data_IF_620103936498
#
_entry.id   IF_620103936498
#
_cell.length_a   1.000
_cell.length_b   1.000
_cell.length_c   1.000
_cell.angle_alpha   90.00
_cell.angle_beta   90.00
_cell.angle_gamma   90.00
#
_symmetry.space_group_name_H-M   'P 1'
#
loop_
_entity.id
_entity.type
_entity.pdbx_description
1 polymer ?
2 non-polymer ?
3 water ?
#
# COMPACT_ATOMS: atom_id res chain seq x y z
N UNK A 1 18.62 -4.98 10.05
CA UNK A 1 17.80 -3.81 9.72
C UNK A 1 17.08 -3.96 8.37
N UNK A 2 15.75 -3.84 8.40
CA UNK A 2 14.93 -3.97 7.20
C UNK A 2 15.01 -2.66 6.43
N UNK A 3 15.22 -2.77 5.12
CA UNK A 3 15.23 -1.61 4.23
C UNK A 3 14.43 -1.97 3.00
N UNK A 4 13.31 -1.28 2.78
CA UNK A 4 12.38 -1.56 1.69
C UNK A 4 12.78 -0.89 0.38
N UNK A 5 13.86 -0.12 0.37
CA UNK A 5 14.22 0.62 -0.83
C UNK A 5 14.37 -0.31 -2.01
N UNK A 6 13.79 0.09 -3.13
CA UNK A 6 13.89 -0.70 -4.35
C UNK A 6 12.69 -0.48 -5.23
N UNK A 7 12.73 -1.23 -6.33
CA UNK A 7 11.67 -1.23 -7.32
C UNK A 7 11.11 -2.64 -7.38
N UNK A 8 9.78 -2.74 -7.35
CA UNK A 8 9.11 -3.99 -7.10
C UNK A 8 7.95 -4.16 -8.08
N UNK A 9 7.83 -5.36 -8.65
CA UNK A 9 6.81 -5.64 -9.64
C UNK A 9 5.79 -6.63 -9.08
N UNK A 10 4.50 -6.36 -9.31
CA UNK A 10 3.46 -7.21 -8.73
C UNK A 10 3.48 -8.61 -9.31
N UNK A 11 3.49 -9.60 -8.42
CA UNK A 11 3.42 -11.00 -8.79
C UNK A 11 2.03 -11.58 -8.58
N UNK A 12 1.45 -11.35 -7.40
CA UNK A 12 0.11 -11.82 -7.07
C UNK A 12 -0.65 -10.73 -6.34
N UNK A 13 -1.97 -10.80 -6.45
CA UNK A 13 -2.87 -9.87 -5.79
C UNK A 13 -4.14 -10.65 -5.48
N UNK A 14 -4.27 -11.07 -4.23
CA UNK A 14 -5.30 -12.00 -3.81
C UNK A 14 -6.40 -11.29 -3.02
N UNK A 15 -7.64 -11.49 -3.46
CA UNK A 15 -8.83 -11.02 -2.75
C UNK A 15 -9.00 -9.50 -2.76
N UNK A 16 -8.46 -8.82 -3.77
CA UNK A 16 -8.53 -7.35 -3.83
C UNK A 16 -9.96 -6.86 -4.06
N UNK A 17 -10.74 -7.54 -4.89
CA UNK A 17 -12.08 -7.03 -5.15
C UNK A 17 -12.94 -7.02 -3.90
N UNK A 18 -12.83 -8.05 -3.05
CA UNK A 18 -13.59 -8.05 -1.81
C UNK A 18 -13.11 -6.99 -0.83
N UNK A 19 -11.80 -6.75 -0.78
CA UNK A 19 -11.29 -5.63 -0.01
C UNK A 19 -11.89 -4.32 -0.50
N UNK A 20 -11.91 -4.10 -1.82
CA UNK A 20 -12.50 -2.88 -2.36
C UNK A 20 -14.01 -2.82 -2.09
N UNK A 21 -14.69 -3.96 -2.14
CA UNK A 21 -16.12 -3.98 -1.83
C UNK A 21 -16.37 -3.55 -0.39
N UNK A 22 -15.49 -3.95 0.52
CA UNK A 22 -15.61 -3.54 1.91
C UNK A 22 -15.38 -2.04 2.09
N UNK A 23 -14.67 -1.41 1.16
CA UNK A 23 -14.53 0.04 1.13
C UNK A 23 -15.65 0.73 0.35
N UNK A 24 -16.63 -0.03 -0.15
CA UNK A 24 -17.78 0.51 -0.86
C UNK A 24 -17.39 1.13 -2.21
N UNK A 25 -16.29 0.67 -2.80
CA UNK A 25 -15.92 1.09 -4.15
C UNK A 25 -16.91 0.50 -5.14
N UNK A 26 -17.40 1.33 -6.07
CA UNK A 26 -18.44 0.88 -7.00
C UNK A 26 -17.91 -0.25 -7.89
N UNK A 27 -18.84 -1.09 -8.34
CA UNK A 27 -18.44 -2.34 -8.97
C UNK A 27 -17.64 -2.11 -10.24
N UNK A 28 -18.02 -1.10 -11.04
CA UNK A 28 -17.29 -0.84 -12.27
C UNK A 28 -15.84 -0.49 -11.98
N UNK A 29 -15.61 0.31 -10.93
CA UNK A 29 -14.25 0.67 -10.57
C UNK A 29 -13.49 -0.50 -9.94
N UNK A 30 -14.19 -1.37 -9.20
CA UNK A 30 -13.52 -2.57 -8.69
C UNK A 30 -12.98 -3.41 -9.84
N UNK A 31 -13.77 -3.53 -10.91
CA UNK A 31 -13.36 -4.31 -12.07
C UNK A 31 -12.14 -3.68 -12.73
N UNK A 32 -12.17 -2.37 -12.92
CA UNK A 32 -11.02 -1.66 -13.48
C UNK A 32 -9.80 -1.86 -12.59
N UNK A 33 -9.98 -1.66 -11.28
CA UNK A 33 -8.85 -1.59 -10.36
C UNK A 33 -8.17 -2.94 -10.22
N UNK A 34 -8.92 -4.03 -10.28
CA UNK A 34 -8.28 -5.32 -10.11
C UNK A 34 -7.58 -5.80 -11.37
N UNK A 35 -7.79 -5.15 -12.50
CA UNK A 35 -6.99 -5.45 -13.67
C UNK A 35 -5.61 -4.81 -13.60
N UNK A 36 -5.43 -3.83 -12.72
CA UNK A 36 -4.18 -3.09 -12.65
C UNK A 36 -3.14 -3.87 -11.87
N UNK A 37 -1.90 -3.78 -12.33
CA UNK A 37 -0.76 -4.45 -11.72
C UNK A 37 0.31 -3.41 -11.46
N UNK A 38 0.08 -2.52 -10.49
CA UNK A 38 1.04 -1.44 -10.28
C UNK A 38 2.37 -1.96 -9.76
N UNK A 39 3.43 -1.24 -10.13
CA UNK A 39 4.73 -1.42 -9.50
C UNK A 39 4.77 -0.62 -8.20
N UNK A 40 5.76 -0.93 -7.37
CA UNK A 40 6.06 -0.12 -6.20
C UNK A 40 7.49 0.37 -6.29
N UNK A 41 7.68 1.66 -6.14
CA UNK A 41 8.99 2.26 -5.99
C UNK A 41 9.09 2.81 -4.58
N UNK A 42 10.03 2.31 -3.79
CA UNK A 42 10.14 2.69 -2.40
C UNK A 42 11.51 3.28 -2.16
N UNK A 43 11.55 4.40 -1.44
CA UNK A 43 12.79 4.95 -0.92
C UNK A 43 12.62 5.11 0.59
N UNK A 44 13.44 4.38 1.33
CA UNK A 44 13.49 4.48 2.79
C UNK A 44 14.73 5.30 3.14
N UNK A 45 14.51 6.47 3.74
CA UNK A 45 15.55 7.49 3.93
C UNK A 45 15.50 7.86 5.40
N UNK A 46 16.25 7.14 6.22
CA UNK A 46 16.06 7.26 7.66
C UNK A 46 14.66 6.81 7.99
N UNK A 47 13.94 7.62 8.77
CA UNK A 47 12.54 7.36 9.11
C UNK A 47 11.57 7.95 8.11
N UNK A 48 12.06 8.60 7.06
CA UNK A 48 11.22 9.16 6.01
C UNK A 48 11.05 8.11 4.92
N UNK A 49 9.80 7.66 4.73
CA UNK A 49 9.48 6.64 3.76
C UNK A 49 8.66 7.26 2.63
N UNK A 50 8.98 6.90 1.39
CA UNK A 50 8.15 7.22 0.24
C UNK A 50 7.82 5.90 -0.43
N UNK A 51 6.54 5.61 -0.58
CA UNK A 51 6.07 4.41 -1.25
C UNK A 51 5.22 4.88 -2.42
N UNK A 52 5.72 4.68 -3.63
CA UNK A 52 5.01 5.08 -4.84
C UNK A 52 4.39 3.84 -5.48
N UNK A 53 3.08 3.83 -5.58
CA UNK A 53 2.36 2.78 -6.29
C UNK A 53 2.08 3.33 -7.67
N UNK A 54 2.64 2.69 -8.70
CA UNK A 54 2.78 3.29 -10.01
C UNK A 54 2.05 2.47 -11.07
N UNK A 55 1.19 3.13 -11.82
CA UNK A 55 0.55 2.53 -12.99
C UNK A 55 0.16 3.63 -13.96
N UNK A 56 -0.05 3.24 -15.21
CA UNK A 56 -0.54 4.21 -16.20
C UNK A 56 -1.94 4.71 -15.87
N UNK A 57 -2.75 3.88 -15.18
CA UNK A 57 -4.06 4.33 -14.75
C UNK A 57 -3.95 5.43 -13.71
N UNK A 58 -3.05 5.26 -12.74
CA UNK A 58 -2.91 6.21 -11.66
C UNK A 58 -1.71 5.85 -10.83
N UNK A 59 -1.07 6.88 -10.30
CA UNK A 59 -0.07 6.73 -9.26
C UNK A 59 -0.66 7.16 -7.94
N UNK A 60 -0.35 6.43 -6.87
CA UNK A 60 -0.75 6.77 -5.51
C UNK A 60 0.53 6.85 -4.71
N UNK A 61 0.82 8.02 -4.16
CA UNK A 61 2.08 8.29 -3.50
C UNK A 61 1.84 8.43 -2.01
N UNK A 62 2.54 7.62 -1.22
CA UNK A 62 2.58 7.79 0.22
C UNK A 62 3.93 8.39 0.56
N UNK A 63 3.92 9.40 1.39
CA UNK A 63 5.15 10.08 1.78
C UNK A 63 4.96 10.47 3.23
N UNK A 64 5.69 9.83 4.13
CA UNK A 64 5.43 9.97 5.56
C UNK A 64 6.70 9.73 6.36
N UNK A 65 6.61 10.05 7.64
CA UNK A 65 7.64 9.74 8.62
C UNK A 65 7.12 8.62 9.50
N UNK A 66 7.92 7.57 9.65
CA UNK A 66 7.51 6.47 10.51
C UNK A 66 7.25 7.01 11.91
N UNK A 67 6.14 6.60 12.51
CA UNK A 67 5.78 7.00 13.84
C UNK A 67 5.00 8.29 13.96
N UNK A 68 4.79 9.03 12.87
CA UNK A 68 4.12 10.32 12.91
C UNK A 68 2.79 10.24 12.17
N UNK A 69 1.69 10.44 12.88
CA UNK A 69 0.37 10.40 12.29
C UNK A 69 0.25 11.51 11.25
N UNK A 70 -0.41 11.19 10.14
CA UNK A 70 -0.62 12.14 9.06
C UNK A 70 -1.99 11.94 8.42
N UNK A 71 -2.49 12.99 7.77
CA UNK A 71 -3.75 12.92 7.04
C UNK A 71 -3.49 12.29 5.67
N UNK A 72 -4.10 11.13 5.42
CA UNK A 72 -3.93 10.39 4.19
C UNK A 72 -5.17 10.59 3.32
N UNK A 73 -4.97 11.15 2.11
CA UNK A 73 -6.08 11.45 1.21
C UNK A 73 -6.31 10.28 0.26
N UNK A 74 -7.29 9.46 0.60
CA UNK A 74 -7.69 8.30 -0.18
C UNK A 74 -8.97 8.56 -0.95
N UNK A 75 -9.31 9.83 -1.17
CA UNK A 75 -10.62 10.11 -1.76
C UNK A 75 -10.73 9.55 -3.16
N UNK A 76 -9.62 9.43 -3.89
CA UNK A 76 -9.68 8.81 -5.21
C UNK A 76 -9.85 7.30 -5.19
N UNK A 77 -9.70 6.67 -4.04
CA UNK A 77 -9.90 5.23 -3.91
C UNK A 77 -11.35 5.00 -3.51
N UNK A 78 -11.70 5.44 -2.30
CA UNK A 78 -12.99 5.13 -1.71
C UNK A 78 -13.70 6.35 -1.15
N UNK A 79 -13.33 7.55 -1.60
CA UNK A 79 -13.99 8.78 -1.19
C UNK A 79 -13.77 9.09 0.29
N UNK A 80 -12.66 8.63 0.86
CA UNK A 80 -12.38 8.83 2.28
C UNK A 80 -10.97 9.36 2.50
N UNK A 81 -10.80 9.97 3.67
CA UNK A 81 -9.51 10.35 4.21
C UNK A 81 -9.33 9.67 5.56
N UNK A 82 -8.09 9.36 5.90
CA UNK A 82 -7.78 8.69 7.15
C UNK A 82 -6.68 9.44 7.88
N UNK A 83 -6.62 9.25 9.19
CA UNK A 83 -5.47 9.68 9.98
C UNK A 83 -4.60 8.43 10.17
N UNK A 84 -3.46 8.42 9.52
CA UNK A 84 -2.68 7.22 9.31
C UNK A 84 -1.38 7.30 10.07
N UNK A 85 -1.01 6.18 10.69
CA UNK A 85 0.30 6.06 11.32
C UNK A 85 0.95 4.78 10.86
N UNK A 86 2.21 4.90 10.43
CA UNK A 86 3.02 3.75 10.02
C UNK A 86 4.13 3.60 11.04
N UNK A 87 4.30 2.40 11.57
CA UNK A 87 5.23 2.14 12.65
C UNK A 87 5.96 0.82 12.40
N UNK A 88 7.15 0.69 12.96
CA UNK A 88 7.86 -0.58 12.93
C UNK A 88 7.31 -1.53 13.97
N UNK A 89 7.23 -2.81 13.60
CA UNK A 89 6.77 -3.88 14.48
C UNK A 89 7.70 -5.05 14.20
N UNK A 90 8.80 -5.12 14.93
CA UNK A 90 9.85 -6.06 14.57
C UNK A 90 10.36 -5.72 13.18
N UNK A 91 10.37 -6.72 12.30
CA UNK A 91 10.81 -6.54 10.92
C UNK A 91 9.68 -6.17 9.97
N UNK A 92 8.49 -5.92 10.50
CA UNK A 92 7.35 -5.53 9.68
C UNK A 92 7.04 -4.06 9.85
N UNK A 93 6.46 -3.49 8.81
CA UNK A 93 5.94 -2.14 8.85
C UNK A 93 4.43 -2.24 9.00
N UNK A 94 3.88 -1.61 10.04
CA UNK A 94 2.46 -1.68 10.36
C UNK A 94 1.82 -0.32 10.12
N UNK A 95 0.71 -0.33 9.41
CA UNK A 95 -0.01 0.89 9.10
C UNK A 95 -1.42 0.78 9.66
N UNK A 96 -1.83 1.75 10.45
CA UNK A 96 -3.21 1.88 10.93
C UNK A 96 -3.78 3.13 10.29
N UNK A 97 -4.92 2.99 9.64
CA UNK A 97 -5.60 4.07 8.93
C UNK A 97 -6.90 4.36 9.69
N UNK A 98 -6.85 5.32 10.60
CA UNK A 98 -8.00 5.65 11.42
C UNK A 98 -8.99 6.48 10.63
N UNK A 99 -10.27 6.16 10.77
CA UNK A 99 -11.28 6.81 9.98
C UNK A 99 -12.61 6.14 10.15
N UNK A 100 -13.45 6.30 9.14
CA UNK A 100 -14.83 5.86 9.25
C UNK A 100 -14.92 4.33 9.29
N UNK A 101 -14.04 3.64 8.56
CA UNK A 101 -14.05 2.19 8.51
C UNK A 101 -13.27 1.59 9.68
N UNK A 102 -13.81 0.50 10.22
CA UNK A 102 -13.15 -0.21 11.30
C UNK A 102 -12.02 -1.09 10.76
N UNK A 103 -10.94 -1.16 11.52
CA UNK A 103 -9.89 -2.12 11.25
C UNK A 103 -9.18 -1.94 9.93
N UNK A 104 -9.03 -0.70 9.48
CA UNK A 104 -8.39 -0.40 8.20
C UNK A 104 -6.90 -0.22 8.40
N UNK A 105 -6.10 -0.94 7.63
CA UNK A 105 -4.66 -0.78 7.71
C UNK A 105 -3.96 -1.77 6.80
N UNK A 106 -2.64 -1.88 6.99
CA UNK A 106 -1.86 -2.82 6.20
C UNK A 106 -0.58 -3.15 6.94
N UNK A 107 0.06 -4.21 6.49
CA UNK A 107 1.33 -4.69 7.03
C UNK A 107 2.23 -5.05 5.86
N UNK A 108 3.48 -4.61 5.92
CA UNK A 108 4.43 -4.83 4.84
C UNK A 108 5.72 -5.42 5.39
N UNK A 109 6.31 -6.37 4.65
CA UNK A 109 7.53 -7.02 5.09
C UNK A 109 8.22 -7.61 3.87
N UNK A 110 9.46 -8.06 4.07
CA UNK A 110 10.25 -8.66 3.00
C UNK A 110 10.55 -10.11 3.34
N UNK A 111 10.46 -10.99 2.32
CA UNK A 111 10.93 -12.37 2.40
C UNK A 111 11.80 -12.59 1.17
N UNK A 112 13.11 -12.69 1.36
CA UNK A 112 13.97 -12.90 0.21
C UNK A 112 13.85 -11.76 -0.79
N UNK A 113 13.52 -12.11 -2.04
CA UNK A 113 13.31 -11.14 -3.10
C UNK A 113 11.87 -10.68 -3.23
N UNK A 114 11.06 -10.91 -2.20
CA UNK A 114 9.62 -10.62 -2.24
C UNK A 114 9.25 -9.53 -1.24
N UNK A 115 8.46 -8.58 -1.69
CA UNK A 115 7.79 -7.61 -0.84
C UNK A 115 6.37 -8.11 -0.62
N UNK A 116 6.02 -8.34 0.63
CA UNK A 116 4.72 -8.83 1.05
C UNK A 116 3.90 -7.68 1.61
N UNK A 117 2.65 -7.59 1.20
CA UNK A 117 1.77 -6.50 1.62
C UNK A 117 0.40 -7.10 1.89
N UNK A 118 -0.04 -7.06 3.14
CA UNK A 118 -1.37 -7.49 3.52
C UNK A 118 -2.18 -6.25 3.89
N UNK A 119 -3.31 -6.06 3.23
CA UNK A 119 -4.20 -4.94 3.48
C UNK A 119 -5.50 -5.47 4.08
N UNK A 120 -6.06 -4.73 5.02
CA UNK A 120 -7.24 -5.17 5.75
C UNK A 120 -8.20 -4.02 5.95
N UNK A 121 -9.49 -4.36 5.96
CA UNK A 121 -10.54 -3.45 6.42
C UNK A 121 -11.75 -4.28 6.78
N UNK A 122 -12.37 -3.96 7.92
CA UNK A 122 -13.61 -4.63 8.33
C UNK A 122 -13.46 -6.16 8.31
N UNK A 123 -12.26 -6.64 8.65
CA UNK A 123 -12.00 -8.07 8.70
C UNK A 123 -11.74 -8.74 7.38
N UNK A 124 -11.80 -7.99 6.27
CA UNK A 124 -11.51 -8.50 4.93
C UNK A 124 -10.04 -8.28 4.64
N UNK A 125 -9.37 -9.31 4.09
CA UNK A 125 -7.92 -9.30 3.92
C UNK A 125 -7.59 -9.49 2.44
N UNK A 126 -6.71 -8.64 1.93
CA UNK A 126 -6.13 -8.78 0.60
C UNK A 126 -4.62 -8.93 0.77
N UNK A 127 -4.03 -9.86 0.03
CA UNK A 127 -2.60 -10.13 0.12
C UNK A 127 -1.95 -9.94 -1.24
N UNK A 128 -0.91 -9.14 -1.28
CA UNK A 128 -0.13 -8.90 -2.48
C UNK A 128 1.31 -9.30 -2.24
N UNK A 129 1.96 -9.78 -3.30
CA UNK A 129 3.39 -10.06 -3.27
C UNK A 129 4.00 -9.46 -4.52
N UNK A 130 5.12 -8.77 -4.33
CA UNK A 130 5.88 -8.15 -5.41
C UNK A 130 7.26 -8.79 -5.44
N UNK A 131 7.88 -8.81 -6.61
CA UNK A 131 9.25 -9.29 -6.76
C UNK A 131 10.18 -8.11 -7.02
N UNK A 132 11.34 -8.14 -6.39
CA UNK A 132 12.33 -7.10 -6.58
C UNK A 132 12.88 -7.18 -8.00
N UNK A 133 12.92 -6.03 -8.69
CA UNK A 133 13.35 -5.97 -10.07
C UNK A 133 14.38 -4.87 -10.23
N UNK A 134 15.07 -4.90 -11.37
CA UNK A 134 16.21 -4.04 -11.60
C UNK A 134 16.11 -3.20 -12.86
N UNK A 135 15.17 -3.47 -13.76
CA UNK A 135 14.99 -2.66 -14.95
C UNK A 135 14.08 -1.50 -14.59
N UNK A 136 14.59 -0.29 -14.71
CA UNK A 136 13.80 0.83 -14.22
C UNK A 136 13.20 1.60 -15.38
N UNK A 137 12.08 2.25 -15.10
CA UNK A 137 11.38 3.05 -16.08
C UNK A 137 11.02 4.39 -15.44
N UNK A 138 11.01 5.43 -16.27
CA UNK A 138 10.68 6.76 -15.78
C UNK A 138 9.20 6.84 -15.44
N UNK A 139 8.89 7.54 -14.35
CA UNK A 139 7.52 7.84 -13.97
C UNK A 139 7.45 9.32 -13.60
N UNK A 140 6.25 9.87 -13.67
CA UNK A 140 6.05 11.28 -13.33
C UNK A 140 5.68 11.42 -11.86
#
# INVERSE_FOLDING_TARGET
PVDFTGYWKMLVNENFEEYLRALDVNVALRKIANLLKPDKEIVQDGDHMIIRTLSTFRNYIMDFQVGKEFEEDLTGIDDRKCMTTVSWDGDKLQCVQKGEKEGRGWTQWIEGDELHLEMRVEGVVCKQVFKKVQHHHHHH
#
